data_IF_105133839235
#
_entry.id   IF_105133839235
#
_cell.length_a   1.000
_cell.length_b   1.000
_cell.length_c   1.000
_cell.angle_alpha   90.00
_cell.angle_beta   90.00
_cell.angle_gamma   90.00
#
_symmetry.space_group_name_H-M   'P 1'
#
loop_
_entity.id
_entity.type
_entity.pdbx_description
1 polymer ?
#
# COMPACT_ATOMS: atom_id res chain seq x y z
N UNK A 1 0.01 9.53 -25.17
CA UNK A 1 -0.30 8.23 -24.33
C UNK A 1 -1.65 8.96 -23.46
N UNK A 2 -2.27 8.27 -23.14
CA UNK A 2 -3.55 8.25 -22.25
C UNK A 2 -3.15 7.25 -20.98
N UNK A 3 -2.90 8.51 -19.56
CA UNK A 3 -2.55 7.43 -18.44
C UNK A 3 -3.92 7.57 -18.08
N UNK A 4 -4.21 6.05 -17.53
CA UNK A 4 -5.24 5.70 -17.04
C UNK A 4 -5.19 5.93 -15.60
N UNK A 5 -5.84 7.08 -15.04
CA UNK A 5 -5.89 7.46 -13.77
C UNK A 5 -6.46 6.01 -12.68
N UNK A 6 -5.63 5.72 -11.90
CA UNK A 6 -5.38 4.58 -10.89
C UNK A 6 -6.15 5.04 -9.85
N UNK A 7 -7.50 4.20 -9.59
CA UNK A 7 -8.26 4.44 -8.15
C UNK A 7 -7.85 3.66 -6.85
N UNK A 8 -7.04 4.18 -6.03
CA UNK A 8 -6.53 4.12 -4.75
C UNK A 8 -7.66 3.36 -3.97
N UNK A 9 -7.07 2.05 -3.59
CA UNK A 9 -8.38 1.01 -3.17
C UNK A 9 -9.13 1.59 -1.62
N UNK A 10 -8.37 2.57 -1.01
CA UNK A 10 -8.68 2.96 0.19
C UNK A 10 -8.72 4.54 0.27
N UNK A 11 -9.05 5.61 1.06
CA UNK A 11 -8.79 7.03 1.15
C UNK A 11 -8.20 7.07 2.76
N UNK A 12 -8.05 8.51 2.29
CA UNK A 12 -7.49 9.09 3.28
C UNK A 12 -8.48 9.24 4.98
N UNK A 13 -8.18 8.97 5.80
CA UNK A 13 -8.94 8.70 6.96
C UNK A 13 -9.81 7.55 7.35
N UNK A 14 -9.60 6.64 6.32
CA UNK A 14 -10.46 5.17 6.24
C UNK A 14 -10.21 4.24 7.05
N UNK A 15 -10.42 3.66 8.59
CA UNK A 15 -10.67 2.51 9.37
C UNK A 15 -10.06 1.26 8.47
N UNK A 16 -9.08 0.45 9.01
CA UNK A 16 -8.15 -0.20 7.89
C UNK A 16 -8.18 -1.85 9.05
N UNK A 17 -7.78 -2.67 8.62
CA UNK A 17 -7.57 -3.71 9.76
C UNK A 17 -5.99 -4.74 8.88
N UNK A 18 -4.85 -4.32 9.37
CA UNK A 18 -3.85 -5.42 8.90
C UNK A 18 -4.11 -6.65 8.46
N UNK A 19 -3.69 -7.17 7.42
CA UNK A 19 -3.98 -8.74 6.92
C UNK A 19 -3.47 -9.53 7.56
N UNK A 20 -2.38 -9.72 7.77
CA UNK A 20 -1.56 -10.35 8.42
C UNK A 20 -1.56 -10.42 10.40
N UNK A 21 -1.86 -9.24 11.17
CA UNK A 21 -1.69 -8.77 12.26
C UNK A 21 -3.18 -8.38 13.07
N UNK A 22 -3.20 -8.66 14.22
CA UNK A 22 -4.18 -8.12 14.67
C UNK A 22 -4.49 -7.14 15.15
N UNK A 23 -4.12 -6.18 14.54
CA UNK A 23 -4.01 -4.63 14.60
C UNK A 23 -4.78 -3.54 13.72
N UNK A 24 -5.66 -2.76 14.14
CA UNK A 24 -6.54 -1.77 12.75
C UNK A 24 -5.78 -0.51 13.09
N UNK A 25 -6.04 0.54 11.93
CA UNK A 25 -4.80 1.31 11.43
C UNK A 25 -5.98 2.57 10.59
N UNK A 26 -5.31 3.54 10.30
CA UNK A 26 -5.89 4.59 9.62
C UNK A 26 -5.07 5.25 8.58
N UNK A 27 -5.46 5.21 7.24
CA UNK A 27 -4.75 5.90 6.53
C UNK A 27 -4.74 7.12 6.44
N UNK A 28 -3.32 7.74 6.26
CA UNK A 28 -2.85 8.99 6.48
C UNK A 28 -2.82 9.59 5.44
N UNK A 29 -1.53 9.03 4.40
CA UNK A 29 -1.64 9.49 3.32
C UNK A 29 -1.64 8.52 2.39
N UNK A 30 -1.54 8.58 1.02
CA UNK A 30 -1.47 7.41 -0.33
C UNK A 30 -0.53 8.23 -1.83
N UNK A 31 0.48 7.78 -1.66
CA UNK A 31 1.58 8.27 -3.32
C UNK A 31 0.55 7.53 -4.14
N UNK A 32 0.66 8.13 -5.20
CA UNK A 32 0.54 7.70 -6.70
C UNK A 32 1.60 6.87 -7.04
N UNK A 33 2.59 6.59 -6.68
CA UNK A 33 3.68 5.67 -7.13
C UNK A 33 4.49 5.19 -5.89
N UNK A 34 4.59 4.31 -6.53
CA UNK A 34 6.10 3.34 -5.27
C UNK A 34 7.18 3.98 -5.04
N UNK A 35 7.47 4.41 -4.06
CA UNK A 35 8.82 5.14 -3.82
C UNK A 35 9.79 4.56 -3.27
N UNK A 36 9.92 3.20 -3.36
CA UNK A 36 11.36 1.95 -2.56
C UNK A 36 11.79 1.63 -4.26
N UNK A 37 12.73 1.11 -3.74
CA UNK A 37 13.33 0.23 -5.18
C UNK A 37 12.93 -0.78 -5.25
N UNK A 38 12.97 -1.59 -6.13
CA UNK A 38 12.80 -3.07 -7.08
C UNK A 38 13.19 -4.27 -5.74
N UNK A 39 14.89 -3.83 -5.29
CA UNK A 39 15.64 -4.70 -4.44
C UNK A 39 15.02 -4.64 -3.19
N UNK A 40 14.27 -3.41 -2.81
CA UNK A 40 13.60 -3.52 -1.81
C UNK A 40 12.62 -4.27 -1.45
N UNK A 41 11.43 -4.49 -2.09
CA UNK A 41 10.38 -5.33 -2.74
C UNK A 41 10.75 -6.43 -2.47
N UNK A 42 11.70 -7.04 -3.79
CA UNK A 42 12.15 -8.54 -3.45
C UNK A 42 13.23 -8.59 -2.37
N UNK A 43 12.96 -8.21 -1.17
CA UNK A 43 13.70 -8.24 -0.11
C UNK A 43 12.81 -8.55 1.10
N UNK A 44 11.64 -8.31 0.23
CA UNK A 44 10.65 -8.46 1.64
C UNK A 44 10.17 -9.86 1.26
N UNK A 45 10.28 -11.28 2.69
CA UNK A 45 9.56 -12.53 2.35
C UNK A 45 8.44 -12.56 1.91
N UNK A 46 8.59 -13.66 0.63
CA UNK A 46 7.34 -13.75 0.06
C UNK A 46 5.73 -14.37 0.69
N UNK A 47 6.51 -15.09 1.92
CA UNK A 47 5.30 -15.50 2.39
C UNK A 47 4.71 -14.12 3.44
N UNK A 48 5.31 -13.37 3.41
CA UNK A 48 4.86 -12.59 4.12
C UNK A 48 4.02 -10.93 3.27
N UNK A 49 4.76 -11.19 2.14
CA UNK A 49 4.16 -9.95 1.36
C UNK A 49 2.89 -9.76 1.29
#
# INVERSE_FOLDING_TARGET
MVSTMKTAKFAIGQVVRHRLFPFRGIIFDVDPQFANTDEWYEAIPADVR
#
